data_IF_659842021568
#
_entry.id   IF_659842021568
#
_cell.length_a   1.000
_cell.length_b   1.000
_cell.length_c   1.000
_cell.angle_alpha   90.00
_cell.angle_beta   90.00
_cell.angle_gamma   90.00
#
_symmetry.space_group_name_H-M   'P 1'
#
loop_
_entity.id
_entity.type
_entity.pdbx_description
1 polymer ?
#
# COMPACT_ATOMS: atom_id res chain seq x y z
N UNK A 1 -15.67 -13.05 -11.22
CA UNK A 1 -15.28 -13.07 -12.75
C UNK A 1 -14.36 -12.22 -12.95
N UNK A 2 -13.42 -11.81 -13.93
CA UNK A 2 -12.80 -11.62 -14.24
C UNK A 2 -13.13 -9.52 -14.16
N UNK A 3 -14.19 -9.84 -15.03
CA UNK A 3 -14.99 -9.04 -14.93
C UNK A 3 -15.48 -7.87 -13.63
N UNK A 4 -15.03 -8.36 -12.92
CA UNK A 4 -15.73 -7.67 -11.50
C UNK A 4 -14.46 -7.31 -10.50
N UNK A 5 -12.87 -7.79 -11.27
CA UNK A 5 -12.00 -7.94 -10.11
C UNK A 5 -11.58 -6.89 -9.76
N UNK A 6 -11.43 -5.24 -10.59
CA UNK A 6 -10.96 -4.42 -10.21
C UNK A 6 -11.58 -4.07 -8.96
N UNK A 7 -13.31 -3.59 -8.71
CA UNK A 7 -14.17 -3.57 -7.90
C UNK A 7 -13.24 -4.65 -6.47
N UNK A 8 -13.64 -6.06 -6.72
CA UNK A 8 -13.27 -6.83 -5.80
C UNK A 8 -11.68 -6.85 -5.14
N UNK A 9 -10.63 -6.36 -5.85
CA UNK A 9 -9.54 -6.35 -5.77
C UNK A 9 -9.75 -4.66 -4.70
N UNK A 10 -10.56 -3.52 -4.51
CA UNK A 10 -10.88 -2.81 -3.89
C UNK A 10 -10.98 -3.15 -2.39
N UNK A 11 -12.16 -4.04 -2.75
CA UNK A 11 -12.27 -4.42 -1.33
C UNK A 11 -11.82 -5.62 -0.26
N UNK A 12 -10.85 -6.15 -1.33
CA UNK A 12 -9.47 -7.22 -0.90
C UNK A 12 -8.72 -6.25 -0.01
N UNK A 13 -8.08 -5.23 -0.77
CA UNK A 13 -7.14 -4.63 -0.20
C UNK A 13 -7.84 -4.10 1.18
N UNK A 14 -8.88 -3.16 1.00
CA UNK A 14 -9.62 -2.88 2.40
C UNK A 14 -9.13 -4.25 3.83
N UNK A 15 -10.03 -5.08 3.20
CA UNK A 15 -9.86 -6.08 4.13
C UNK A 15 -8.06 -6.49 4.87
N UNK A 16 -7.46 -6.36 4.14
CA UNK A 16 -5.60 -6.48 3.75
C UNK A 16 -4.95 -5.33 4.48
N UNK A 17 -5.84 -4.56 4.17
CA UNK A 17 -5.22 -3.30 5.08
C UNK A 17 -5.91 -3.13 6.98
N UNK A 18 -6.85 -3.44 6.91
CA UNK A 18 -6.96 -3.91 8.32
C UNK A 18 -6.82 -4.87 9.16
N UNK A 19 -6.51 -6.39 8.42
CA UNK A 19 -5.42 -7.21 8.94
C UNK A 19 -4.09 -6.58 8.85
N UNK A 20 -3.32 -6.01 8.22
CA UNK A 20 -1.86 -4.99 8.28
C UNK A 20 -2.11 -4.19 9.65
N UNK A 21 -2.95 -3.79 9.90
CA UNK A 21 -3.03 -3.39 11.05
C UNK A 21 -2.69 -3.43 12.48
N UNK A 22 -4.30 -5.35 12.56
CA UNK A 22 -4.19 -5.57 13.52
C UNK A 22 -2.97 -6.25 13.68
N UNK A 23 -2.13 -6.93 12.59
CA UNK A 23 -1.01 -7.83 12.83
C UNK A 23 0.39 -7.15 13.38
N UNK A 24 0.25 -5.55 12.66
CA UNK A 24 1.31 -4.37 13.03
C UNK A 24 1.28 -4.00 14.95
N UNK A 25 0.13 -4.11 15.28
CA UNK A 25 -0.48 -3.44 16.69
C UNK A 25 -0.28 -4.66 17.42
N UNK A 26 -0.39 -6.16 17.35
CA UNK A 26 -0.10 -7.22 18.05
C UNK A 26 1.50 -7.50 18.15
N UNK A 27 2.27 -7.17 17.17
CA UNK A 27 3.28 -7.02 17.35
C UNK A 27 4.16 -5.24 17.24
N UNK A 28 3.95 -4.90 18.01
CA UNK A 28 4.24 -3.20 17.52
C UNK A 28 5.50 -3.31 17.90
N UNK A 29 5.68 -3.34 18.94
CA UNK A 29 7.67 -3.04 19.76
C UNK A 29 8.04 -3.88 18.71
N UNK A 30 7.92 -4.78 17.91
CA UNK A 30 8.89 -5.56 16.85
C UNK A 30 9.08 -4.61 15.61
N UNK A 31 8.04 -4.22 15.34
CA UNK A 31 7.50 -3.05 14.19
C UNK A 31 8.38 -1.77 14.04
N UNK A 32 8.19 -1.09 15.71
CA UNK A 32 9.53 -0.23 16.25
C UNK A 32 10.76 -0.19 15.89
N UNK A 33 10.62 -1.41 16.55
CA UNK A 33 12.56 -1.98 15.67
C UNK A 33 12.75 -1.39 14.90
N UNK A 34 12.23 -2.43 13.94
CA UNK A 34 12.68 -2.42 12.46
C UNK A 34 12.56 -1.36 11.52
N UNK A 35 11.56 -0.25 12.08
CA UNK A 35 11.20 0.75 11.25
C UNK A 35 12.03 1.69 11.68
N UNK A 36 12.01 2.23 13.51
CA UNK A 36 13.24 3.28 14.03
C UNK A 36 14.73 2.80 14.29
N UNK A 37 15.19 1.67 14.05
CA UNK A 37 16.06 1.13 14.80
C UNK A 37 16.60 0.26 13.72
N UNK A 38 16.47 -0.14 12.96
CA UNK A 38 17.23 -0.81 11.87
C UNK A 38 18.39 -0.52 10.95
N UNK A 39 18.99 0.30 10.87
CA UNK A 39 20.56 0.80 10.89
C UNK A 39 21.18 -0.06 10.84
N UNK A 40 21.96 -0.34 9.95
CA UNK A 40 23.25 -1.82 10.39
C UNK A 40 22.46 -2.87 10.63
N UNK A 41 21.31 -3.30 10.15
CA UNK A 41 20.79 -4.35 10.45
C UNK A 41 20.17 -5.65 9.22
N UNK A 42 20.23 -6.57 9.03
CA UNK A 42 19.11 -7.30 7.71
C UNK A 42 18.10 -6.62 7.59
N UNK A 43 17.33 -5.40 8.60
CA UNK A 43 16.40 -5.20 8.01
C UNK A 43 15.88 -3.83 7.53
N UNK A 44 17.21 -3.07 7.56
CA UNK A 44 17.42 -1.70 7.40
C UNK A 44 16.38 -1.50 5.88
N UNK A 45 15.99 -2.22 5.26
CA UNK A 45 15.74 -2.30 3.70
C UNK A 45 14.63 -2.63 3.96
N UNK A 46 13.49 -2.87 5.03
CA UNK A 46 12.09 -3.21 5.33
C UNK A 46 10.97 -2.43 4.39
N UNK A 47 10.95 -1.28 4.46
CA UNK A 47 9.88 -0.34 3.83
C UNK A 47 10.32 -0.55 2.28
N UNK A 48 11.62 -0.29 1.94
CA UNK A 48 12.54 -0.81 0.48
C UNK A 48 11.70 -2.00 -0.24
N UNK A 49 12.02 -2.82 0.97
CA UNK A 49 11.32 -4.31 0.17
C UNK A 49 9.66 -4.44 0.09
N UNK A 50 9.15 -3.65 1.12
CA UNK A 50 7.55 -4.03 0.64
C UNK A 50 7.12 -3.00 -0.06
N UNK A 51 7.97 -1.97 -0.40
CA UNK A 51 7.63 -1.10 -1.84
C UNK A 51 7.80 -1.53 -2.88
N UNK A 52 8.89 -2.31 -3.32
CA UNK A 52 9.38 -3.32 -4.28
C UNK A 52 7.80 -4.13 -4.63
N UNK A 53 7.40 -4.97 -3.69
CA UNK A 53 6.30 -5.83 -3.41
C UNK A 53 4.89 -5.17 -4.33
N UNK A 54 4.77 -3.94 -3.34
CA UNK A 54 3.77 -3.49 -3.70
C UNK A 54 4.01 -2.90 -5.39
N UNK A 55 5.01 -2.34 -5.90
CA UNK A 55 4.91 -1.99 -7.09
C UNK A 55 5.12 -3.29 -8.27
N UNK A 56 5.68 -4.40 -7.88
CA UNK A 56 5.05 -5.85 -8.57
C UNK A 56 3.43 -5.95 -8.48
N UNK A 57 3.19 -5.63 -7.41
CA UNK A 57 1.26 -5.92 -7.52
C UNK A 57 0.19 -4.75 -8.62
N UNK A 58 1.32 -3.79 -8.23
CA UNK A 58 0.47 -3.04 -9.17
C UNK A 58 0.50 -2.91 -10.77
N UNK A 59 1.83 -3.39 -11.42
CA UNK A 59 2.42 -3.65 -12.40
C UNK A 59 1.41 -5.17 -12.73
N UNK A 60 0.93 -5.86 -11.93
CA UNK A 60 -0.11 -7.18 -12.27
C UNK A 60 -1.32 -6.44 -12.51
N UNK A 61 -1.48 -5.59 -11.36
CA UNK A 61 -3.17 -4.91 -11.56
C UNK A 61 -3.38 -4.25 -13.31
N UNK A 62 -2.18 -3.49 -13.80
CA UNK A 62 -2.15 -2.86 -14.55
C UNK A 62 -2.31 -4.30 -15.97
N UNK A 63 -1.37 -4.96 -16.08
CA UNK A 63 -1.81 -6.27 -16.74
C UNK A 63 -3.19 -6.69 -17.23
N UNK A 64 -4.01 -6.39 -15.87
CA UNK A 64 -4.90 -7.50 -15.53
C UNK A 64 -5.98 -6.68 -16.17
N UNK A 65 -6.18 -4.84 -16.18
CA UNK A 65 -6.94 -3.84 -16.62
C UNK A 65 -6.66 -3.81 -18.05
N UNK A 66 -5.60 -3.86 -18.23
CA UNK A 66 -5.38 -4.73 -19.90
C UNK A 66 -6.03 -5.65 -20.62
N UNK A 67 -6.04 -6.62 -20.14
CA UNK A 67 -6.40 -7.92 -20.75
C UNK A 67 -8.10 -7.73 -20.57
N UNK A 68 -8.97 -6.89 -19.58
CA UNK A 68 -9.71 -6.47 -19.41
C UNK A 68 -10.65 -5.49 -20.59
N UNK A 69 -10.15 -5.19 -21.17
CA UNK A 69 -10.02 -4.18 -21.98
C UNK A 69 -9.99 -2.26 -21.77
N UNK A 70 -9.45 -2.11 -20.81
CA UNK A 70 -8.84 -1.36 -20.03
C UNK A 70 -8.30 -0.25 -20.63
N UNK A 71 -7.97 0.86 -21.02
CA UNK A 71 -7.23 1.68 -22.11
C UNK A 71 -6.55 2.39 -20.36
N UNK A 72 -5.39 1.49 -19.74
CA UNK A 72 -4.56 1.93 -18.62
C UNK A 72 -3.09 2.87 -19.48
N UNK A 73 -2.64 3.86 -19.41
CA UNK A 73 -1.61 4.72 -19.61
C UNK A 73 -0.02 3.86 -18.84
N UNK A 74 0.58 3.76 -19.76
CA UNK A 74 1.62 3.36 -19.05
C UNK A 74 2.37 4.10 -18.37
N UNK A 75 2.70 4.31 -17.29
CA UNK A 75 3.49 4.46 -15.85
C UNK A 75 4.87 3.89 -15.41
N UNK A 76 5.58 4.98 -15.52
CA UNK A 76 7.22 4.72 -15.61
C UNK A 76 7.73 4.07 -13.82
N UNK A 77 8.05 3.17 -13.61
CA UNK A 77 8.42 2.33 -13.02
C UNK A 77 8.80 3.27 -11.49
N UNK A 78 9.81 4.34 -12.02
CA UNK A 78 10.28 5.17 -11.00
C UNK A 78 9.48 5.58 -10.31
N UNK A 79 8.02 6.26 -10.76
CA UNK A 79 7.20 6.91 -10.50
C UNK A 79 6.39 6.28 -9.57
N UNK A 80 5.90 4.92 -10.20
CA UNK A 80 5.56 3.72 -9.07
C UNK A 80 6.40 3.57 -8.24
N UNK A 81 7.20 3.72 -7.98
CA UNK A 81 7.87 3.28 -6.86
C UNK A 81 7.99 4.55 -5.64
N UNK A 82 8.30 5.83 -6.12
CA UNK A 82 8.25 7.03 -5.65
C UNK A 82 6.68 6.98 -4.69
N UNK A 83 5.16 6.55 -5.62
CA UNK A 83 4.14 6.57 -5.61
C UNK A 83 4.14 5.66 -4.05
N UNK A 84 4.23 4.36 -3.95
CA UNK A 84 4.44 4.02 -3.01
C UNK A 84 5.14 3.96 -2.47
N UNK A 85 6.52 4.19 -1.87
CA UNK A 85 7.31 5.02 -0.88
C UNK A 85 6.74 5.62 -0.02
N UNK A 86 5.99 6.82 -0.66
CA UNK A 86 4.96 7.53 0.26
C UNK A 86 4.10 7.31 0.74
N UNK A 87 3.45 5.89 0.11
CA UNK A 87 2.01 5.59 0.73
C UNK A 87 3.05 4.78 2.08
N UNK A 88 3.84 4.24 1.67
CA UNK A 88 3.92 3.01 2.93
C UNK A 88 4.87 3.89 3.99
N UNK A 89 5.64 4.38 3.84
CA UNK A 89 6.17 5.73 4.95
C UNK A 89 5.16 6.41 5.50
N UNK A 90 4.25 6.63 4.84
CA UNK A 90 2.83 7.38 5.74
C UNK A 90 2.14 6.20 6.38
N UNK A 91 1.93 5.01 6.34
CA UNK A 91 1.32 3.98 6.93
C UNK A 91 2.36 3.57 8.24
N UNK A 92 3.61 3.90 7.94
CA UNK A 92 4.34 3.25 9.05
C UNK A 92 4.78 4.56 10.21
N UNK A 93 4.08 5.70 9.73
CA UNK A 93 4.35 6.96 10.78
C UNK A 93 3.23 6.49 11.85
N UNK A 94 2.27 5.75 11.64
CA UNK A 94 1.76 5.64 12.87
C UNK A 94 2.29 4.49 14.00
N UNK A 95 3.56 4.15 13.84
CA UNK A 95 4.48 3.28 14.21
C UNK A 95 5.45 3.99 14.60
N UNK A 96 5.91 5.25 14.19
CA UNK A 96 6.89 5.97 14.33
C UNK A 96 6.64 6.90 15.98
N UNK A 97 5.28 7.44 15.56
CA UNK A 97 4.72 7.97 16.79
C UNK A 97 3.70 7.51 17.52
N UNK A 98 3.96 6.63 17.75
CA UNK A 98 3.15 5.52 19.09
C UNK A 98 2.07 5.61 19.08
N UNK A 99 0.81 5.87 17.91
CA UNK A 99 -0.17 6.32 17.54
C UNK A 99 -1.34 5.40 18.33
N UNK A 100 -2.37 5.33 18.96
CA UNK A 100 -3.08 4.17 19.02
C UNK A 100 -3.79 3.73 17.97
N UNK A 101 -3.84 2.16 18.23
CA UNK A 101 -4.67 1.74 17.26
C UNK A 101 -6.47 1.89 16.55
N UNK A 102 -6.83 2.09 17.29
CA UNK A 102 -8.29 3.12 16.82
C UNK A 102 -8.02 4.36 15.93
N UNK A 103 -6.94 5.52 16.23
CA UNK A 103 -7.01 6.49 15.38
C UNK A 103 -5.95 6.08 14.64
N UNK A 104 -4.86 4.79 14.25
CA UNK A 104 -4.11 4.35 13.59
C UNK A 104 -5.28 4.01 12.09
N UNK A 105 -6.03 2.83 12.39
CA UNK A 105 -7.00 2.71 11.75
C UNK A 105 -8.64 3.66 10.87
N UNK A 106 -8.34 4.69 11.62
CA UNK A 106 -9.12 5.56 10.49
C UNK A 106 -8.41 6.54 10.29
N UNK A 107 -6.78 6.60 10.28
CA UNK A 107 -5.98 7.47 9.60
C UNK A 107 -5.32 6.48 8.33
N UNK A 108 -5.17 5.31 8.84
CA UNK A 108 -5.04 4.47 7.48
C UNK A 108 -5.95 4.41 6.35
N UNK A 109 -7.23 4.41 7.07
CA UNK A 109 -8.31 4.48 6.35
C UNK A 109 -8.24 5.54 5.28
N UNK A 110 -8.11 6.42 5.25
CA UNK A 110 -8.18 7.80 5.03
C UNK A 110 -7.02 8.15 4.07
N UNK A 111 -5.91 7.76 4.50
CA UNK A 111 -4.95 7.83 3.73
C UNK A 111 -4.96 6.66 2.14
N UNK A 112 -5.44 5.46 2.43
CA UNK A 112 -5.74 4.69 1.76
C UNK A 112 -6.79 5.26 0.37
N UNK A 113 -7.55 5.82 0.92
CA UNK A 113 -8.58 6.46 -0.25
C UNK A 113 -8.06 7.77 -0.85
N UNK A 114 -7.29 8.26 0.09
CA UNK A 114 -6.39 9.11 -1.28
C UNK A 114 -5.65 8.95 -1.83
N UNK A 115 -4.90 7.54 -1.70
CA UNK A 115 -4.14 6.61 -2.92
C UNK A 115 -4.71 6.53 -3.51
N UNK A 116 -5.99 5.84 -3.34
CA UNK A 116 -6.87 4.75 -4.80
C UNK A 116 -7.34 6.24 -5.27
N UNK A 117 -8.02 7.14 -4.67
CA UNK A 117 -8.22 8.48 -5.58
C UNK A 117 -7.22 8.64 -6.85
N UNK A 118 -6.17 8.81 -6.11
CA UNK A 118 -4.72 8.87 -6.84
C UNK A 118 -4.73 8.04 -8.35
N UNK A 119 -4.31 7.19 -7.60
CA UNK A 119 -4.42 5.99 -8.32
C UNK A 119 -5.24 5.64 -9.71
N UNK A 120 -6.67 6.09 -9.05
CA UNK A 120 -7.84 6.10 -10.28
C UNK A 120 -7.46 7.25 -11.14
N UNK A 121 -7.42 8.36 -10.84
CA UNK A 121 -7.00 9.54 -11.55
C UNK A 121 -5.92 9.00 -12.46
N UNK A 122 -5.13 8.59 -12.35
CA UNK A 122 -3.66 8.17 -13.58
C UNK A 122 -3.88 7.20 -13.92
N UNK A 123 -4.87 6.22 -13.39
CA UNK A 123 -5.40 5.31 -14.73
C UNK A 123 -6.36 5.25 -15.33
N UNK A 124 -7.18 6.49 -14.84
CA UNK A 124 -7.99 6.68 -15.76
C UNK A 124 -9.81 5.83 -15.24
N UNK A 125 -9.47 4.89 -14.74
CA UNK A 125 -9.96 3.97 -14.06
C UNK A 125 -10.99 4.14 -12.91
N UNK A 126 -12.25 3.58 -12.09
CA UNK A 126 -12.45 3.60 -10.81
C UNK A 126 -12.67 1.83 -10.65
N UNK A 127 -11.93 1.94 -9.37
CA UNK A 127 -11.77 0.49 -8.89
C UNK A 127 -11.96 0.56 -7.31
#
# INVERSE_FOLDING_TARGET
SDSEQPAHMGVESGECLDWMIDYIYDHFDDFKLIICCSDGTPYQNFIHQMVEIEVDSTYKFMDTLHRLGNAVPQIDRQLCHIVSSGMFSGVFEIVVHDMPKDKAKSYVTTLKRFYEAGWQKIMGIQF
#
